data_IF_053630135260
#
_entry.id   IF_053630135260
#
_cell.length_a   1.000
_cell.length_b   1.000
_cell.length_c   1.000
_cell.angle_alpha   90.00
_cell.angle_beta   90.00
_cell.angle_gamma   90.00
#
_symmetry.space_group_name_H-M   'P 1'
#
loop_
_entity.id
_entity.type
_entity.pdbx_description
1 polymer ?
#
# COMPACT_ATOMS: atom_id res chain seq x y z
N UNK A 1 28.78 -55.95 3.60
CA UNK A 1 27.84 -57.32 3.89
C UNK A 1 26.45 -56.75 3.92
N UNK A 2 25.53 -56.53 3.21
CA UNK A 2 24.60 -56.73 3.22
C UNK A 2 24.00 -58.18 3.99
N UNK A 3 22.62 -58.37 4.51
CA UNK A 3 21.27 -58.19 4.29
C UNK A 3 19.97 -57.96 5.49
N UNK A 4 18.48 -57.74 5.50
CA UNK A 4 18.08 -57.76 4.08
C UNK A 4 16.50 -57.82 5.30
N UNK A 5 15.28 -57.05 4.44
CA UNK A 5 14.44 -57.64 3.81
C UNK A 5 13.09 -57.76 4.83
N UNK A 6 12.04 -57.50 4.94
CA UNK A 6 10.83 -58.01 3.82
C UNK A 6 9.69 -57.28 4.12
N UNK A 7 8.94 -56.27 2.87
CA UNK A 7 8.11 -56.35 1.78
C UNK A 7 6.71 -57.24 2.72
N UNK A 8 5.71 -57.30 2.38
CA UNK A 8 4.75 -56.72 1.38
C UNK A 8 3.03 -56.44 1.60
N UNK A 9 2.23 -55.92 0.84
CA UNK A 9 0.86 -56.83 1.21
C UNK A 9 0.00 -55.60 0.68
N UNK A 10 -0.42 -55.45 -0.69
CA UNK A 10 -1.65 -55.00 -1.34
C UNK A 10 -2.67 -55.62 -1.25
N UNK A 11 -4.44 -55.05 -1.57
CA UNK A 11 -5.42 -55.50 -2.51
C UNK A 11 -6.36 -54.69 -1.85
N UNK A 12 -7.03 -53.92 -3.13
CA UNK A 12 -8.22 -53.53 -3.07
C UNK A 12 -9.46 -54.04 -3.24
N UNK A 13 -10.73 -53.84 -2.92
CA UNK A 13 -12.22 -54.21 -3.85
C UNK A 13 -13.22 -53.31 -4.50
N UNK A 14 -14.12 -53.32 -5.54
CA UNK A 14 -14.75 -52.10 -5.82
C UNK A 14 -16.06 -52.95 -6.10
N UNK A 15 -17.18 -52.33 -6.23
CA UNK A 15 -18.38 -52.38 -6.82
C UNK A 15 -19.68 -52.84 -6.09
N UNK A 16 -20.62 -53.06 -6.05
CA UNK A 16 -21.16 -51.91 -6.90
C UNK A 16 -23.13 -51.64 -6.75
N UNK A 17 -23.64 -50.49 -6.99
CA UNK A 17 -24.80 -50.56 -7.45
C UNK A 17 -25.91 -50.86 -6.60
N UNK A 18 -26.86 -49.87 -6.29
CA UNK A 18 -28.74 -49.97 -6.70
C UNK A 18 -29.05 -48.28 -6.96
N UNK A 19 -29.93 -48.37 -7.69
CA UNK A 19 -30.80 -47.37 -8.02
C UNK A 19 -32.38 -47.89 -7.62
N UNK A 20 -32.76 -46.40 -6.87
CA UNK A 20 -34.39 -47.14 -6.96
C UNK A 20 -35.19 -45.98 -6.80
N UNK A 21 -35.96 -45.64 -8.19
CA UNK A 21 -36.81 -44.02 -8.14
C UNK A 21 -38.28 -44.32 -7.33
N UNK A 22 -39.10 -43.95 -6.76
CA UNK A 22 -40.57 -43.00 -7.18
C UNK A 22 -40.60 -42.00 -6.00
N UNK A 23 -42.00 -41.60 -5.97
CA UNK A 23 -42.73 -40.32 -6.43
C UNK A 23 -43.36 -39.58 -5.84
N UNK A 24 -43.37 -38.35 -6.28
CA UNK A 24 -44.22 -37.06 -5.85
C UNK A 24 -45.34 -37.63 -5.52
N UNK A 25 -46.33 -37.04 -4.73
CA UNK A 25 -47.45 -35.83 -4.70
C UNK A 25 -47.19 -34.65 -4.04
N UNK A 26 -48.30 -33.61 -4.87
CA UNK A 26 -48.31 -32.21 -3.98
C UNK A 26 -49.32 -32.23 -3.49
N UNK A 27 -49.48 -31.25 -2.13
CA UNK A 27 -50.75 -31.19 -1.66
C UNK A 27 -50.38 -29.90 -0.80
N UNK A 28 -51.37 -28.59 -0.50
CA UNK A 28 -50.91 -27.33 -0.99
C UNK A 28 -51.63 -27.43 0.95
N UNK A 29 -50.49 -26.42 1.85
CA UNK A 29 -51.30 -25.28 2.88
C UNK A 29 -50.87 -24.32 2.79
N UNK A 30 -51.96 -23.39 2.69
CA UNK A 30 -51.75 -21.55 3.20
C UNK A 30 -51.74 -21.90 4.77
N UNK A 31 -50.93 -20.51 4.47
CA UNK A 31 -50.78 -20.31 6.23
C UNK A 31 -49.78 -18.53 6.60
N UNK A 32 -50.26 -17.61 6.24
CA UNK A 32 -49.85 -16.60 6.40
C UNK A 32 -49.50 -15.45 7.79
N UNK A 33 -48.85 -16.12 8.88
CA UNK A 33 -48.49 -14.94 9.50
C UNK A 33 -46.94 -14.67 10.28
N UNK A 34 -46.48 -13.66 9.60
CA UNK A 34 -45.63 -12.75 10.68
C UNK A 34 -43.80 -13.17 11.40
N UNK A 35 -43.09 -12.04 11.09
CA UNK A 35 -42.04 -11.62 11.48
C UNK A 35 -40.48 -12.30 11.29
N UNK A 36 -39.62 -12.13 11.01
CA UNK A 36 -38.68 -13.15 10.66
C UNK A 36 -37.68 -12.15 9.84
N UNK A 37 -36.91 -10.83 9.92
CA UNK A 37 -35.89 -9.84 9.71
C UNK A 37 -34.98 -11.15 9.41
N UNK A 38 -34.53 -11.12 7.85
CA UNK A 38 -33.04 -11.52 7.84
C UNK A 38 -32.95 -11.12 6.39
N UNK A 39 -32.07 -9.74 6.46
CA UNK A 39 -30.92 -8.94 5.96
C UNK A 39 -30.32 -10.27 5.37
N UNK A 40 -30.36 -9.82 4.03
CA UNK A 40 -29.12 -11.13 2.62
C UNK A 40 -29.53 -10.18 1.92
N UNK A 41 -28.19 -9.36 2.03
CA UNK A 41 -28.02 -9.23 0.11
C UNK A 41 -26.18 -8.74 0.53
N UNK A 42 -25.42 -9.47 0.39
CA UNK A 42 -24.03 -8.99 0.09
C UNK A 42 -23.71 -7.35 -0.21
N UNK A 43 -22.83 -6.93 0.38
CA UNK A 43 -22.19 -5.48 -0.01
C UNK A 43 -21.52 -5.99 -1.28
N UNK A 44 -22.04 -5.55 -2.35
CA UNK A 44 -21.05 -5.54 -3.60
C UNK A 44 -20.15 -4.38 -3.38
N UNK A 45 -19.03 -5.13 -3.84
CA UNK A 45 -17.86 -4.01 -3.66
C UNK A 45 -18.39 -3.20 -4.52
N UNK A 46 -18.03 -2.01 -3.92
CA UNK A 46 -18.28 -0.77 -5.01
C UNK A 46 -17.59 -1.16 -6.12
N UNK A 47 -17.46 -0.89 -7.22
CA UNK A 47 -16.94 -0.74 -8.11
C UNK A 47 -16.26 0.63 -8.41
N UNK A 48 -14.90 0.50 -7.59
CA UNK A 48 -14.14 1.80 -7.66
C UNK A 48 -14.59 2.74 -9.08
N UNK A 49 -15.10 3.86 -9.36
CA UNK A 49 -15.29 4.60 -10.46
C UNK A 49 -13.69 4.98 -11.13
N UNK A 50 -13.82 4.40 -11.92
CA UNK A 50 -12.56 4.76 -12.75
C UNK A 50 -12.96 6.22 -13.45
N UNK A 51 -11.64 7.04 -13.32
CA UNK A 51 -11.47 8.71 -13.91
C UNK A 51 -10.39 9.04 -14.68
N UNK A 52 -10.80 9.86 -15.40
CA UNK A 52 -9.85 10.50 -16.36
C UNK A 52 -8.90 11.27 -15.40
N UNK A 53 -8.63 11.26 -13.99
CA UNK A 53 -8.05 12.08 -13.11
C UNK A 53 -7.85 11.74 -12.20
N UNK A 54 -7.05 12.22 -11.28
CA UNK A 54 -6.92 11.56 -9.65
C UNK A 54 -8.06 12.10 -9.04
N UNK A 55 -8.80 11.97 -7.97
CA UNK A 55 -10.11 12.53 -7.80
C UNK A 55 -9.37 13.28 -6.39
N UNK A 56 -9.84 14.63 -6.38
CA UNK A 56 -9.70 15.25 -4.88
C UNK A 56 -8.22 16.32 -5.53
N UNK A 57 -8.00 16.27 -6.96
CA UNK A 57 -6.48 17.18 -7.14
C UNK A 57 -6.65 18.22 -8.38
N UNK A 58 -6.18 18.86 -7.93
CA UNK A 58 -6.66 20.26 -8.74
C UNK A 58 -5.86 20.44 -10.17
N UNK A 59 -6.09 21.05 -11.37
CA UNK A 59 -5.28 20.94 -12.76
C UNK A 59 -3.94 21.29 -12.54
N UNK A 60 -2.96 22.38 -11.20
CA UNK A 60 -1.93 22.28 -11.12
C UNK A 60 -1.21 20.95 -10.67
N UNK A 61 -1.64 19.91 -9.66
CA UNK A 61 -1.54 18.96 -9.51
C UNK A 61 -1.12 17.89 -10.46
N UNK A 62 -2.42 17.55 -10.98
CA UNK A 62 -2.88 16.95 -12.02
C UNK A 62 -1.67 17.10 -13.19
N UNK A 63 -1.26 18.00 -13.37
CA UNK A 63 -0.39 18.40 -14.72
C UNK A 63 0.86 18.34 -14.28
N UNK A 64 1.23 18.16 -12.95
CA UNK A 64 2.69 17.34 -12.30
C UNK A 64 3.02 16.27 -12.59
N UNK A 65 1.71 15.29 -12.69
CA UNK A 65 1.88 13.88 -12.75
C UNK A 65 2.75 13.52 -13.96
N UNK A 66 3.59 12.91 -14.27
CA UNK A 66 4.10 12.39 -15.60
C UNK A 66 3.09 12.07 -16.21
N UNK A 67 3.40 12.01 -17.51
CA UNK A 67 2.38 11.47 -18.49
C UNK A 67 2.23 9.91 -19.06
N UNK A 68 3.56 9.56 -18.99
CA UNK A 68 3.93 8.07 -18.92
C UNK A 68 3.72 7.64 -17.16
N UNK A 69 3.60 8.05 -16.28
CA UNK A 69 3.13 7.65 -15.18
C UNK A 69 1.49 6.33 -15.29
N UNK A 70 2.03 5.43 -15.04
CA UNK A 70 0.74 4.33 -14.78
C UNK A 70 0.44 4.13 -13.28
N UNK A 71 1.15 4.72 -12.21
CA UNK A 71 0.55 4.35 -10.60
C UNK A 71 1.11 5.17 -10.27
N UNK A 72 -0.07 5.61 -9.26
CA UNK A 72 -0.03 6.82 -8.53
C UNK A 72 0.12 6.33 -7.07
N UNK A 73 0.40 6.66 -5.82
CA UNK A 73 0.48 6.14 -4.50
C UNK A 73 -0.22 7.94 -4.23
N UNK A 74 -1.30 8.22 -4.29
CA UNK A 74 -2.09 9.83 -3.45
C UNK A 74 -1.97 9.30 -1.64
N UNK A 75 -1.30 10.35 -1.20
CA UNK A 75 -1.21 10.35 0.09
C UNK A 75 -2.01 11.67 0.16
N UNK A 76 -3.56 11.57 0.89
CA UNK A 76 -4.14 12.63 1.44
C UNK A 76 -4.06 12.90 2.61
N UNK A 77 -3.31 14.42 3.26
CA UNK A 77 -3.15 14.58 4.71
C UNK A 77 -4.98 14.87 4.68
N UNK A 78 -5.18 14.69 6.24
CA UNK A 78 -6.72 15.28 6.52
C UNK A 78 -6.98 16.84 6.78
N UNK A 79 -6.10 17.37 7.09
CA UNK A 79 -5.63 18.73 7.25
C UNK A 79 -4.08 19.02 7.36
N UNK A 80 -3.82 20.80 6.73
CA UNK A 80 -2.39 21.49 6.71
C UNK A 80 -1.72 20.85 8.10
N UNK A 81 -2.62 21.24 9.46
CA UNK A 81 -1.57 20.56 10.32
C UNK A 81 -1.77 19.37 11.29
N UNK A 82 -2.59 18.25 10.02
CA UNK A 82 -2.59 17.44 10.96
C UNK A 82 -1.83 16.53 10.47
N UNK A 83 -0.96 15.33 11.32
CA UNK A 83 -0.40 14.51 11.46
C UNK A 83 -1.16 12.86 10.81
N UNK A 84 -2.43 13.53 10.35
CA UNK A 84 -3.68 11.88 10.24
C UNK A 84 -3.77 12.04 8.16
N UNK A 85 -3.16 10.50 7.52
CA UNK A 85 -3.01 10.56 6.22
C UNK A 85 -4.15 9.19 5.68
N UNK A 86 -4.86 9.62 4.70
CA UNK A 86 -4.87 8.14 3.58
C UNK A 86 -4.29 8.17 2.69
N UNK A 87 -3.62 7.06 2.53
CA UNK A 87 -3.00 6.63 0.96
C UNK A 87 -3.53 5.53 0.68
N UNK A 88 -3.51 6.00 -0.83
CA UNK A 88 -4.52 5.16 -1.53
C UNK A 88 -3.38 4.99 -3.14
N UNK A 89 -3.54 3.89 -3.36
CA UNK A 89 -3.00 3.31 -4.68
C UNK A 89 -4.15 3.61 -5.61
N UNK A 90 -3.45 4.43 -6.93
CA UNK A 90 -4.28 4.10 -8.25
C UNK A 90 -3.17 3.69 -9.48
N UNK A 91 -3.41 2.87 -10.23
CA UNK A 91 -3.26 2.54 -11.51
C UNK A 91 -3.97 2.70 -12.58
N UNK A 92 -3.41 2.74 -13.63
CA UNK A 92 -3.80 3.44 -15.10
C UNK A 92 -4.15 2.14 -15.81
N UNK A 93 -5.32 2.59 -16.30
CA UNK A 93 -5.58 1.29 -17.27
C UNK A 93 -6.24 1.91 -18.02
N UNK A 94 -5.29 1.63 -19.46
CA UNK A 94 -5.93 2.36 -20.74
C UNK A 94 -5.54 4.10 -20.56
N UNK A 95 -6.64 4.91 -20.69
CA UNK A 95 -6.77 6.88 -19.94
C UNK A 95 -7.21 6.78 -18.65
N UNK A 96 -7.59 5.78 -18.08
CA UNK A 96 -8.52 5.55 -17.02
C UNK A 96 -7.34 5.50 -15.83
N UNK A 97 -7.65 6.18 -14.69
CA UNK A 97 -7.52 5.92 -13.10
C UNK A 97 -8.07 4.93 -12.43
N UNK A 98 -7.95 4.11 -11.82
CA UNK A 98 -8.75 3.03 -11.01
C UNK A 98 -7.80 3.13 -9.84
N UNK A 99 -8.84 3.68 -8.83
CA UNK A 99 -8.75 3.13 -7.82
C UNK A 99 -8.26 1.90 -7.16
N UNK A 100 -7.38 1.26 -6.89
CA UNK A 100 -7.00 -0.40 -6.50
C UNK A 100 -7.17 -0.40 -5.02
N UNK A 101 -6.47 0.26 -3.67
CA UNK A 101 -6.80 0.51 -2.48
C UNK A 101 -6.56 1.17 -1.90
N UNK A 102 -6.49 1.51 -0.75
CA UNK A 102 -6.32 2.64 0.85
C UNK A 102 -6.23 1.83 1.81
N UNK A 103 -5.48 2.85 2.61
CA UNK A 103 -4.97 2.57 4.14
C UNK A 103 -5.47 3.97 4.69
N UNK A 104 -5.35 3.73 5.55
CA UNK A 104 -4.67 4.88 6.77
C UNK A 104 -3.34 4.93 7.12
N UNK A 105 -2.75 5.89 7.06
CA UNK A 105 -1.17 6.43 7.80
C UNK A 105 -0.81 7.68 8.08
N UNK A 106 -0.08 7.84 8.81
CA UNK A 106 0.37 9.54 9.38
C UNK A 106 1.61 9.93 8.17
N UNK A 107 1.51 11.23 8.47
CA UNK A 107 2.33 12.35 7.86
C UNK A 107 3.14 12.81 8.98
N UNK A 108 4.06 13.61 8.25
CA UNK A 108 4.85 14.90 9.22
C UNK A 108 3.87 15.31 10.40
N UNK A 109 4.65 14.82 11.54
CA UNK A 109 3.76 15.32 13.06
C UNK A 109 3.35 16.73 13.22
N UNK A 110 3.92 18.01 12.30
CA UNK A 110 3.11 19.06 12.11
C UNK A 110 2.81 19.25 10.87
N UNK A 111 2.31 18.37 10.25
CA UNK A 111 1.53 18.30 9.12
C UNK A 111 2.23 18.10 7.54
N UNK A 112 1.78 19.49 6.69
CA UNK A 112 2.32 19.94 5.44
C UNK A 112 2.99 20.74 5.10
N UNK A 113 3.39 20.86 4.31
CA UNK A 113 4.21 22.34 3.58
C UNK A 113 4.72 22.38 2.16
N UNK A 114 4.59 23.41 1.45
CA UNK A 114 4.87 23.30 0.17
C UNK A 114 6.74 24.23 0.25
N UNK A 115 6.97 24.30 1.13
CA UNK A 115 8.44 24.51 1.35
C UNK A 115 8.80 24.05 2.63
N UNK A 116 9.59 22.71 2.77
CA UNK A 116 10.00 21.92 3.46
C UNK A 116 11.69 22.61 3.81
N UNK A 117 11.91 22.31 5.16
CA UNK A 117 13.11 22.35 5.70
C UNK A 117 13.56 21.51 6.73
N UNK A 118 14.37 20.86 6.81
CA UNK A 118 14.88 20.20 7.90
C UNK A 118 14.78 20.68 9.20
N UNK A 119 13.95 19.36 10.11
CA UNK A 119 13.32 19.72 11.34
C UNK A 119 12.03 20.62 11.60
N UNK A 120 11.34 20.90 10.56
CA UNK A 120 9.93 21.54 10.63
C UNK A 120 8.90 20.44 11.05
N UNK A 121 9.49 19.23 10.72
CA UNK A 121 8.44 17.89 11.56
C UNK A 121 7.23 18.01 10.31
N UNK A 122 7.29 18.79 8.83
CA UNK A 122 6.13 18.60 8.26
C UNK A 122 6.55 17.79 6.54
N UNK A 123 5.63 17.25 6.20
CA UNK A 123 5.65 16.56 5.05
C UNK A 123 5.74 17.75 3.21
N UNK A 124 6.82 17.18 2.66
CA UNK A 124 6.56 18.39 1.79
C UNK A 124 5.45 17.61 1.08
N UNK A 125 4.91 19.07 0.39
CA UNK A 125 3.67 19.00 -0.84
C UNK A 125 4.51 18.47 -2.00
N UNK A 126 3.92 17.83 -2.71
CA UNK A 126 4.19 17.94 -4.27
C UNK A 126 3.82 16.52 -5.07
N UNK A 127 4.72 16.12 -6.41
CA UNK A 127 4.54 14.80 -6.77
C UNK A 127 6.05 14.68 -6.74
N UNK A 128 6.38 13.33 -6.49
CA UNK A 128 7.47 12.78 -6.76
C UNK A 128 7.89 11.62 -7.50
N UNK A 129 8.95 11.34 -7.42
CA UNK A 129 8.73 9.48 -8.56
C UNK A 129 9.50 9.10 -7.46
N UNK A 130 8.66 7.49 -7.41
CA UNK A 130 9.65 6.36 -6.25
C UNK A 130 10.34 5.61 -6.99
N UNK A 131 11.29 5.73 -7.19
CA UNK A 131 12.65 4.64 -7.72
C UNK A 131 13.00 3.71 -7.21
N UNK A 132 13.08 3.02 -5.74
CA UNK A 132 13.92 2.64 -4.97
C UNK A 132 13.30 2.01 -3.50
N UNK A 133 13.63 1.17 -3.16
CA UNK A 133 13.10 0.26 -2.02
C UNK A 133 14.23 -0.04 -1.09
N UNK A 134 13.92 -0.65 -0.03
CA UNK A 134 15.22 -1.02 0.46
C UNK A 134 14.30 -1.30 2.09
N UNK A 135 15.19 -1.79 3.26
CA UNK A 135 15.06 -1.83 4.39
C UNK A 135 15.89 -2.77 5.15
N UNK A 136 15.54 -3.23 7.15
CA UNK A 136 16.20 -4.31 7.27
C UNK A 136 15.79 -5.45 6.79
N UNK A 137 15.00 -5.73 6.42
CA UNK A 137 14.60 -6.79 6.28
C UNK A 137 14.18 -7.69 4.93
N UNK A 138 14.37 -9.18 4.89
CA UNK A 138 14.72 -9.36 3.11
C UNK A 138 13.76 -8.77 1.89
N UNK A 139 13.75 -8.65 0.87
CA UNK A 139 12.63 -8.37 -0.04
C UNK A 139 11.56 -9.33 0.04
N UNK A 140 10.31 -8.68 -0.02
CA UNK A 140 9.19 -9.51 -0.06
C UNK A 140 8.94 -9.73 -0.90
N UNK A 141 9.59 -9.81 -2.07
CA UNK A 141 8.87 -9.92 -3.79
C UNK A 141 8.68 -8.70 -4.56
N UNK A 142 9.72 -7.84 -4.03
CA UNK A 142 9.63 -6.30 -4.83
C UNK A 142 10.08 -6.47 -5.92
N UNK A 143 9.34 -5.18 -7.58
CA UNK A 143 9.88 -4.60 -8.74
C UNK A 143 10.81 -4.06 -8.40
N UNK A 144 10.81 -3.23 -7.15
CA UNK A 144 11.62 -1.67 -7.36
C UNK A 144 13.37 -2.29 -7.24
N UNK A 145 14.15 -1.43 -7.19
CA UNK A 145 15.11 -1.80 -7.23
C UNK A 145 14.98 -1.89 -5.31
N UNK A 146 15.84 -3.21 -4.51
CA UNK A 146 15.76 -2.99 -3.02
C UNK A 146 16.98 -3.61 -2.48
N UNK A 147 17.52 -2.33 -1.70
CA UNK A 147 18.37 -2.29 -0.82
C UNK A 147 18.01 -3.00 0.49
N UNK A 148 19.02 -4.01 0.73
CA UNK A 148 18.62 -4.93 2.27
C UNK A 148 20.20 -3.87 2.73
N UNK A 149 20.05 -3.48 4.21
CA UNK A 149 21.18 -3.19 4.96
C UNK A 149 21.03 -3.10 6.41
N UNK A 150 21.61 -3.37 7.70
CA UNK A 150 20.91 -3.13 9.00
C UNK A 150 21.59 -1.70 9.39
N UNK A 151 21.40 -0.95 8.05
CA UNK A 151 22.07 0.52 8.77
C UNK A 151 20.50 1.38 8.67
N UNK A 152 19.45 0.65 7.90
CA UNK A 152 18.59 1.01 8.15
C UNK A 152 17.84 1.24 9.84
N UNK A 153 18.18 0.49 10.51
CA UNK A 153 17.62 -0.38 11.46
C UNK A 153 17.59 1.23 12.32
N UNK A 154 16.49 1.52 13.20
CA UNK A 154 16.36 2.88 14.06
C UNK A 154 17.08 2.37 15.28
N UNK A 155 17.66 3.40 15.36
CA UNK A 155 18.45 3.32 17.11
C UNK A 155 17.77 2.82 18.16
N UNK A 156 18.25 1.81 19.23
CA UNK A 156 17.87 1.43 20.27
C UNK A 156 17.03 2.14 21.53
N UNK A 157 18.13 3.38 21.38
CA UNK A 157 17.40 4.72 22.20
C UNK A 157 16.06 5.05 21.85
N UNK A 158 15.66 4.51 20.40
CA UNK A 158 14.40 5.36 20.64
C UNK A 158 12.96 4.45 21.14
N UNK A 159 12.03 5.06 21.40
CA UNK A 159 10.54 4.09 21.85
C UNK A 159 10.71 2.84 20.95
N UNK A 160 10.60 1.79 21.81
CA UNK A 160 10.35 0.28 20.91
C UNK A 160 9.17 0.64 20.08
N UNK A 161 8.11 1.35 20.31
CA UNK A 161 7.25 1.72 18.94
C UNK A 161 7.98 1.40 17.65
N UNK A 162 9.09 2.44 17.26
CA UNK A 162 9.74 3.26 16.16
C UNK A 162 10.95 1.65 15.84
N UNK A 163 11.03 0.62 16.27
CA UNK A 163 12.06 -0.24 16.01
C UNK A 163 12.00 -1.21 14.83
N UNK A 164 10.52 -0.55 14.11
CA UNK A 164 10.36 -1.56 13.12
C UNK A 164 9.88 -0.67 11.98
N UNK A 165 10.22 0.87 12.31
CA UNK A 165 9.52 1.66 11.36
C UNK A 165 10.07 1.50 9.83
N UNK A 166 11.80 1.43 9.76
CA UNK A 166 12.44 1.02 8.54
C UNK A 166 13.25 -0.35 7.93
N UNK A 167 11.96 -1.38 8.67
CA UNK A 167 12.26 -2.87 8.27
C UNK A 167 11.94 -2.96 6.63
N UNK A 168 10.77 -2.11 6.39
CA UNK A 168 10.86 -1.41 4.67
C UNK A 168 10.50 -0.27 4.64
N UNK A 169 10.91 -0.06 3.88
CA UNK A 169 11.03 1.75 3.42
C UNK A 169 10.42 1.39 1.88
N UNK A 170 10.10 2.46 0.84
CA UNK A 170 10.34 3.06 -0.75
C UNK A 170 10.47 4.53 -0.68
N UNK A 171 11.94 4.74 -1.36
CA UNK A 171 12.02 5.82 -1.32
C UNK A 171 10.98 7.06 -2.02
N UNK A 172 10.96 8.23 -1.31
CA UNK A 172 10.56 9.61 -1.72
C UNK A 172 11.34 10.21 -2.77
N UNK A 173 11.25 10.28 -4.00
CA UNK A 173 12.26 11.27 -4.40
C UNK A 173 12.57 12.63 -4.47
N UNK A 174 12.07 12.92 -3.07
CA UNK A 174 12.33 13.95 -2.70
C UNK A 174 14.04 14.97 -2.27
N UNK A 175 14.68 15.86 -2.75
CA UNK A 175 16.09 15.96 -2.02
C UNK A 175 17.15 15.19 -1.91
N UNK A 176 16.75 13.79 -3.41
CA UNK A 176 17.73 13.09 -3.18
C UNK A 176 18.27 12.18 -4.47
N UNK A 177 18.96 11.37 -4.92
CA UNK A 177 19.51 11.17 -6.38
C UNK A 177 18.33 9.59 -6.59
N UNK A 178 17.38 9.84 -7.47
CA UNK A 178 16.61 9.00 -7.91
C UNK A 178 17.81 7.56 -8.55
N UNK A 179 17.09 6.47 -8.24
CA UNK A 179 17.95 5.43 -8.63
C UNK A 179 19.07 4.74 -7.49
N UNK A 180 19.90 5.72 -6.72
CA UNK A 180 20.76 5.50 -6.05
C UNK A 180 19.40 4.61 -4.48
N UNK A 181 20.71 3.43 -3.77
CA UNK A 181 19.75 3.07 -2.44
C UNK A 181 19.27 4.40 -1.56
N UNK A 182 17.87 3.94 -0.98
CA UNK A 182 17.06 4.84 -0.22
C UNK A 182 17.83 5.69 1.59
N UNK A 183 19.12 4.83 1.51
CA UNK A 183 20.03 5.42 2.22
C UNK A 183 21.17 6.13 2.20
N UNK A 184 21.20 6.38 1.14
CA UNK A 184 21.78 7.45 0.23
C UNK A 184 22.45 8.36 0.87
N UNK A 185 22.80 9.32 1.20
CA UNK A 185 23.12 10.59 2.40
C UNK A 185 23.06 12.11 1.07
N UNK A 186 23.20 11.68 -0.16
CA UNK A 186 23.60 12.65 -1.39
C UNK A 186 21.90 13.48 -1.47
N UNK A 187 22.08 15.04 -1.26
CA UNK A 187 21.12 16.18 -1.32
C UNK A 187 21.69 17.34 -2.30
N UNK A 188 20.54 17.20 -3.37
CA UNK A 188 21.41 17.82 -4.44
C UNK A 188 20.66 19.81 -4.20
N UNK A 189 19.50 19.80 -3.35
CA UNK A 189 19.21 21.03 -2.99
C UNK A 189 19.94 21.37 -1.87
N UNK A 190 20.98 20.76 -1.38
CA UNK A 190 21.44 21.47 -0.19
C UNK A 190 20.50 20.65 1.24
N UNK A 191 21.70 20.66 2.21
CA UNK A 191 21.11 19.83 3.50
C UNK A 191 19.69 20.64 4.29
N UNK A 192 19.61 22.21 4.52
CA UNK A 192 18.58 22.79 4.77
C UNK A 192 17.25 22.60 3.87
N UNK A 193 17.16 21.64 2.99
CA UNK A 193 15.99 21.47 2.06
C UNK A 193 15.66 20.20 3.11
N UNK A 194 16.29 19.32 3.86
CA UNK A 194 16.70 18.11 4.07
C UNK A 194 16.72 17.05 3.26
N UNK A 195 15.87 15.53 4.04
CA UNK A 195 15.95 14.47 2.86
C UNK A 195 15.45 13.61 3.32
N UNK A 196 15.90 12.11 2.97
CA UNK A 196 15.41 11.08 3.56
C UNK A 196 14.04 10.61 4.35
N UNK A 197 13.10 11.11 2.92
CA UNK A 197 11.95 10.96 3.25
C UNK A 197 11.45 9.80 2.16
N UNK A 198 10.60 9.22 3.55
CA UNK A 198 10.10 7.84 2.65
C UNK A 198 8.74 6.92 3.11
N UNK A 199 8.16 6.04 2.54
CA UNK A 199 6.97 5.62 2.88
C UNK A 199 7.58 4.88 3.70
N UNK A 200 6.94 4.22 4.81
CA UNK A 200 7.73 3.18 6.05
C UNK A 200 6.25 2.33 6.86
N UNK A 201 6.94 1.66 7.60
CA UNK A 201 5.91 1.34 8.56
C UNK A 201 5.17 2.17 9.24
N UNK A 202 4.33 1.90 9.80
CA UNK A 202 3.60 2.49 11.38
C UNK A 202 3.73 2.15 12.07
N UNK A 203 4.21 3.22 13.28
CA UNK A 203 4.42 2.87 14.50
C UNK A 203 2.88 3.90 15.42
N UNK A 204 2.23 4.07 15.02
CA UNK A 204 0.85 4.64 15.40
C UNK A 204 0.65 6.21 15.54
N UNK A 205 1.73 7.21 15.41
CA UNK A 205 1.70 8.81 15.52
C UNK A 205 2.38 9.32 14.39
N UNK A 206 2.10 10.22 13.89
CA UNK A 206 3.54 11.28 13.29
C UNK A 206 4.67 11.08 13.29
N UNK A 207 5.20 11.40 12.07
CA UNK A 207 6.48 11.07 11.57
C UNK A 207 7.40 12.17 11.65
N UNK A 208 8.67 12.52 11.04
CA UNK A 208 9.40 13.67 11.36
C UNK A 208 9.16 14.30 9.89
N UNK A 209 8.78 13.67 8.46
CA UNK A 209 8.70 14.13 7.68
C UNK A 209 8.34 13.30 6.35
N UNK A 210 8.76 11.63 6.95
CA UNK A 210 8.03 10.61 6.21
C UNK A 210 6.08 10.15 6.12
N UNK A 211 5.52 9.40 5.33
CA UNK A 211 4.56 8.66 5.20
C UNK A 211 4.72 7.32 5.71
N UNK A 212 4.19 7.21 6.96
CA UNK A 212 3.74 5.91 7.38
C UNK A 212 2.50 5.39 6.79
N UNK A 213 2.62 3.68 7.09
CA UNK A 213 1.03 2.72 6.96
C UNK A 213 2.03 1.50 7.43
N UNK A 214 0.58 0.84 7.44
CA UNK A 214 0.43 -0.87 8.04
C UNK A 214 1.34 -1.43 7.49
N UNK A 215 2.03 -2.44 7.87
CA UNK A 215 2.71 -3.12 7.44
C UNK A 215 2.09 -4.38 5.70
N UNK A 216 0.68 -4.54 6.40
CA UNK A 216 0.32 -5.01 4.79
C UNK A 216 0.12 -4.25 3.44
N UNK A 217 0.00 -2.76 3.95
CA UNK A 217 0.15 -1.91 3.17
C UNK A 217 1.29 -1.32 2.10
N UNK A 218 2.43 -1.70 3.39
CA UNK A 218 3.65 -1.11 2.59
C UNK A 218 4.16 -2.45 1.61
N UNK A 219 3.58 -4.01 2.14
CA UNK A 219 4.04 -5.48 1.60
C UNK A 219 3.01 -5.28 0.16
N UNK A 220 1.84 -4.82 0.03
CA UNK A 220 1.29 -4.84 -0.99
C UNK A 220 2.14 -3.37 -2.19
N UNK A 221 2.32 -2.40 -1.63
CA UNK A 221 3.13 -1.42 -2.15
C UNK A 221 4.07 -1.62 -3.23
N UNK A 222 5.39 -2.42 -2.05
CA UNK A 222 6.89 -3.18 -2.30
C UNK A 222 6.49 -4.15 -3.56
N UNK A 223 5.47 -5.31 -3.27
CA UNK A 223 4.62 -6.04 -4.36
C UNK A 223 4.69 -5.33 -5.87
N UNK A 224 3.90 -4.43 -5.76
CA UNK A 224 2.82 -3.93 -6.44
C UNK A 224 3.60 -2.89 -7.72
N UNK A 225 4.24 -2.15 -7.43
CA UNK A 225 4.79 -0.68 -7.42
C UNK A 225 6.03 -1.39 -8.45
N UNK A 226 5.75 -0.61 -9.99
CA UNK A 226 6.66 -1.55 -11.02
C UNK A 226 7.21 -0.20 -11.65
N UNK A 227 8.63 -0.55 -11.44
CA UNK A 227 9.46 0.89 -12.52
C UNK A 227 9.14 1.02 -13.78
N UNK A 228 9.11 0.23 -14.56
CA UNK A 228 8.63 -0.06 -15.77
C UNK A 228 7.07 0.64 -15.92
N UNK A 229 6.61 1.41 -15.06
CA UNK A 229 5.18 1.43 -14.99
C UNK A 229 5.51 3.22 -14.53
N UNK A 230 6.19 3.66 -13.85
CA UNK A 230 6.77 4.91 -13.43
C UNK A 230 6.09 5.53 -12.53
N UNK A 231 6.24 4.75 -11.30
CA UNK A 231 5.62 4.71 -9.93
C UNK A 231 6.00 6.42 -9.81
N UNK A 232 4.71 7.15 -9.23
CA UNK A 232 5.07 8.26 -8.29
C UNK A 232 4.43 8.56 -7.27
N UNK A 233 4.78 9.23 -5.71
CA UNK A 233 3.68 9.81 -5.20
C UNK A 233 2.84 10.87 -5.11
N UNK A 234 2.23 11.37 -5.15
CA UNK A 234 1.42 12.50 -4.85
C UNK A 234 0.78 12.52 -3.51
N UNK A 235 1.30 14.21 -2.82
CA UNK A 235 1.06 14.06 -1.31
C UNK A 235 0.66 15.22 -1.11
N UNK A 236 0.00 15.44 -0.10
CA UNK A 236 -0.33 16.79 0.76
C UNK A 236 -1.65 17.06 1.45
N UNK A 237 -1.78 17.81 1.93
CA UNK A 237 -3.18 18.14 2.46
C UNK A 237 -4.09 17.93 1.39
N UNK A 238 -5.26 18.20 1.73
CA UNK A 238 -6.91 18.10 0.69
C UNK A 238 -6.59 19.46 0.52
N UNK A 239 -6.79 20.77 1.16
CA UNK A 239 -6.82 22.07 0.58
C UNK A 239 -5.88 22.24 -0.35
N UNK A 240 -4.12 22.26 0.19
CA UNK A 240 -3.18 22.16 -1.08
C UNK A 240 -2.84 21.27 -2.11
N UNK A 241 -4.13 19.83 -2.07
CA UNK A 241 -3.80 19.57 -3.46
C UNK A 241 -5.03 20.02 -4.20
N UNK A 242 -6.14 20.27 -4.06
CA UNK A 242 -7.59 20.98 -4.92
C UNK A 242 -7.05 22.44 -5.20
N UNK A 243 -6.29 22.87 -4.42
CA UNK A 243 -5.71 24.44 -5.28
C UNK A 243 -4.99 24.14 -6.59
#
# INVERSE_FOLDING_TARGET
MRPGGVRRGTAGWAAACALLLTALPALSACGVDRTGTRAGSGGAARATAASARIPDVGDRWQSRIPADSRQVVAVYGDDEDSAKATVVLYAKRGRLWERVRDWRGHNGKNGWTPDHHVGDERSPVGVFTLSDAGGVLADPGTRLPYTRSDDFAAPRWWKRSHWHDFDYVIAIDYNRVPGNPPDDPERPAGEEKGGGIWLHLDHGSGTSACVSMPRPAMEYLLRTLDPARHPVVLMGDRAALKA
#
